data_IF_793926957441
#
_entry.id   IF_793926957441
#
_cell.length_a   1.000
_cell.length_b   1.000
_cell.length_c   1.000
_cell.angle_alpha   90.00
_cell.angle_beta   90.00
_cell.angle_gamma   90.00
#
_symmetry.space_group_name_H-M   'P 1'
#
loop_
_entity.id
_entity.type
_entity.pdbx_description
1 polymer ?
#
# COMPACT_ATOMS: atom_id res chain seq x y z
N UNK A 1 -10.90 12.05 3.63
CA UNK A 1 -9.18 11.50 4.37
C UNK A 1 -8.62 10.91 2.88
N UNK A 2 -7.64 10.77 2.75
CA UNK A 2 -6.77 10.52 1.71
C UNK A 2 -6.21 9.47 2.28
N UNK A 3 -6.09 8.26 1.51
CA UNK A 3 -5.22 7.11 1.37
C UNK A 3 -4.80 6.26 0.18
N UNK A 4 -4.11 5.88 -0.01
CA UNK A 4 -3.11 4.87 -0.73
C UNK A 4 -3.79 3.49 -0.80
N UNK A 5 -4.18 2.67 -1.83
CA UNK A 5 -4.22 1.26 -2.10
C UNK A 5 -3.33 1.15 -3.20
N UNK A 6 -2.50 -0.20 -2.12
CA UNK A 6 -1.31 -0.84 -3.73
C UNK A 6 -1.86 -2.41 -3.37
N UNK A 7 -2.47 -2.72 -4.78
CA UNK A 7 -2.79 -3.89 -5.04
C UNK A 7 -1.80 -4.93 -5.86
N UNK A 8 -1.69 -6.21 -5.51
CA UNK A 8 -0.54 -7.05 -6.07
C UNK A 8 -1.70 -8.15 -6.79
N UNK A 9 -1.99 -8.35 -8.24
CA UNK A 9 -2.18 -9.05 -8.96
C UNK A 9 -1.86 -9.88 -9.90
N UNK A 10 -2.08 -11.10 -10.25
CA UNK A 10 -1.68 -11.85 -11.35
C UNK A 10 -1.85 -11.20 -12.61
N UNK A 11 -0.87 -10.94 -13.56
CA UNK A 11 -0.57 -10.69 -14.68
C UNK A 11 -0.67 -11.81 -15.68
N UNK A 12 -2.38 -11.69 -16.29
CA UNK A 12 -2.54 -12.32 -16.91
C UNK A 12 -2.43 -11.37 -18.70
N UNK A 13 -3.10 -11.85 -20.02
CA UNK A 13 -3.00 -11.40 -21.25
C UNK A 13 -4.05 -10.52 -21.10
N UNK A 14 -5.29 -11.25 -20.83
CA UNK A 14 -6.44 -10.22 -20.66
C UNK A 14 -6.38 -9.08 -19.54
N UNK A 15 -5.32 -9.35 -18.71
CA UNK A 15 -5.76 -8.17 -17.88
C UNK A 15 -6.71 -8.47 -16.73
N UNK A 16 -7.47 -9.69 -16.73
CA UNK A 16 -8.49 -10.06 -15.49
C UNK A 16 -7.40 -11.06 -14.51
N UNK A 17 -6.40 -10.88 -14.17
CA UNK A 17 -5.80 -11.79 -13.27
C UNK A 17 -6.17 -11.53 -11.54
N UNK A 18 -6.48 -12.43 -10.84
CA UNK A 18 -6.93 -12.59 -9.52
C UNK A 18 -6.11 -11.23 -8.30
N UNK A 19 -6.38 -11.21 -7.92
CA UNK A 19 -5.84 -10.27 -6.85
C UNK A 19 -5.83 -10.77 -5.97
N UNK A 20 -4.02 -11.06 -5.31
CA UNK A 20 -3.34 -11.76 -4.40
C UNK A 20 -3.57 -10.94 -3.30
N UNK A 21 -3.58 -10.50 -3.33
CA UNK A 21 -3.85 -9.17 -1.80
C UNK A 21 -3.35 -7.25 -2.06
N UNK A 22 -3.46 -7.06 -0.89
CA UNK A 22 -3.62 -5.29 -0.83
C UNK A 22 -3.09 -5.07 0.30
N UNK A 23 -2.12 -3.60 0.63
CA UNK A 23 -1.80 -2.12 1.02
C UNK A 23 -2.82 -1.41 1.37
N UNK A 24 -3.13 -0.84 2.62
CA UNK A 24 -3.54 0.57 2.72
C UNK A 24 -2.17 1.39 3.50
N UNK A 25 -2.02 2.40 3.22
CA UNK A 25 -1.31 3.53 3.61
C UNK A 25 -2.05 4.92 3.19
N UNK A 26 -2.14 5.28 4.77
CA UNK A 26 -2.71 6.57 4.95
C UNK A 26 -2.91 6.62 6.65
N UNK A 27 -3.73 8.34 6.60
CA UNK A 27 -3.86 8.35 7.88
C UNK A 27 -4.81 7.41 8.99
N UNK A 28 -6.16 6.69 8.57
CA UNK A 28 -6.90 5.58 9.15
C UNK A 28 -6.22 4.64 8.76
N UNK A 29 -5.33 4.07 8.29
CA UNK A 29 -4.67 2.68 8.22
C UNK A 29 -4.16 2.04 9.56
N UNK A 30 -4.03 0.92 9.87
CA UNK A 30 -3.38 0.18 11.39
C UNK A 30 -2.15 -0.23 10.82
N UNK A 31 -1.28 -0.59 11.53
CA UNK A 31 -0.10 -0.98 11.68
C UNK A 31 0.70 -0.34 10.87
N UNK A 32 1.68 -0.97 9.86
CA UNK A 32 2.88 -0.39 9.38
C UNK A 32 2.17 0.87 8.23
N UNK A 33 0.99 0.70 7.95
CA UNK A 33 0.33 1.38 6.97
C UNK A 33 0.34 2.82 7.19
N UNK A 34 0.04 3.09 8.23
CA UNK A 34 0.03 4.51 9.17
C UNK A 34 1.55 4.89 9.79
N UNK A 35 2.32 3.97 10.11
CA UNK A 35 3.77 4.74 10.44
C UNK A 35 4.29 4.68 9.01
N UNK A 36 4.38 4.15 7.86
CA UNK A 36 4.67 4.23 6.16
C UNK A 36 4.20 5.72 6.30
N UNK A 37 2.65 5.71 6.27
CA UNK A 37 2.19 7.47 6.02
C UNK A 37 2.64 8.69 7.22
N UNK A 38 3.16 8.42 8.06
CA UNK A 38 3.62 9.58 9.02
C UNK A 38 5.08 9.63 8.54
N UNK A 39 6.01 8.43 8.25
CA UNK A 39 7.50 9.26 7.76
C UNK A 39 7.05 9.47 6.02
N UNK A 40 6.48 9.35 5.54
CA UNK A 40 6.20 10.08 3.96
C UNK A 40 5.73 11.39 4.68
N UNK A 41 5.20 11.66 5.34
CA UNK A 41 5.09 13.13 6.18
C UNK A 41 6.09 14.20 6.59
N UNK A 42 6.30 13.09 7.65
CA UNK A 42 8.10 14.02 8.00
C UNK A 42 8.92 14.26 6.95
N UNK A 43 9.28 13.69 5.70
CA UNK A 43 10.25 13.69 5.41
C UNK A 43 9.79 14.31 3.66
N UNK A 44 9.28 15.11 3.79
CA UNK A 44 9.03 15.64 2.18
C UNK A 44 9.21 15.53 0.99
N UNK A 45 9.62 15.36 -0.16
CA UNK A 45 9.87 15.13 -1.58
C UNK A 45 11.54 14.07 -0.63
N UNK A 46 11.75 13.80 -0.01
CA UNK A 46 12.29 12.60 0.23
C UNK A 46 11.99 11.17 -0.03
N UNK A 47 12.49 9.73 -0.76
CA UNK A 47 11.70 8.90 -0.84
C UNK A 47 11.49 7.91 0.18
N UNK A 48 10.42 7.26 1.01
CA UNK A 48 10.61 6.22 2.19
C UNK A 48 10.66 5.20 1.19
N UNK A 49 11.42 3.95 1.79
CA UNK A 49 10.65 2.88 1.45
C UNK A 49 10.69 1.99 3.20
N UNK A 50 9.87 0.95 2.69
CA UNK A 50 9.42 0.09 3.44
C UNK A 50 8.39 -1.11 2.79
N UNK A 51 8.74 -2.55 3.14
CA UNK A 51 7.99 -3.64 3.09
C UNK A 51 7.05 -4.26 3.77
N UNK A 52 5.68 -4.07 3.26
CA UNK A 52 4.14 -4.46 3.91
C UNK A 52 3.74 -5.62 3.61
N UNK A 53 3.26 -6.37 4.60
CA UNK A 53 2.57 -8.40 4.02
C UNK A 53 1.11 -8.04 3.53
N UNK A 54 0.96 -8.22 2.62
CA UNK A 54 0.19 -8.25 1.86
C UNK A 54 -1.35 -8.82 2.55
N UNK A 55 -2.38 -7.92 2.67
CA UNK A 55 -3.74 -8.80 3.17
C UNK A 55 -4.64 -9.56 2.69
N UNK A 56 -5.03 -10.39 2.61
CA UNK A 56 -5.92 -10.92 1.82
C UNK A 56 -7.55 -10.69 1.65
N UNK A 57 -8.25 -10.22 1.12
CA UNK A 57 -9.49 -9.43 1.01
C UNK A 57 -10.05 -10.09 2.28
#
# INVERSE_FOLDING_TARGET
>A
DLSLRVTVAESTEDGRGENVGHVIIGPEASGMGITHWNQMLATLRKPVSMWHPLRRT
#
